data_IF_684128133006
#
_entry.id   IF_684128133006
#
_cell.length_a   1.000
_cell.length_b   1.000
_cell.length_c   1.000
_cell.angle_alpha   90.00
_cell.angle_beta   90.00
_cell.angle_gamma   90.00
#
_symmetry.space_group_name_H-M   'P 1'
#
loop_
_entity.id
_entity.type
_entity.pdbx_description
1 polymer ?
#
# COMPACT_ATOMS: atom_id res chain seq x y z
N UNK A 1 -3.63 25.78 9.02
CA UNK A 1 -4.80 24.87 10.31
C UNK A 1 -6.39 25.04 9.64
N UNK A 2 -6.97 24.54 9.61
CA UNK A 2 -8.70 23.96 9.79
C UNK A 2 -9.35 22.69 9.17
N UNK A 3 -9.44 21.76 9.90
CA UNK A 3 -9.58 20.83 9.36
C UNK A 3 -11.39 20.91 9.10
N UNK A 4 -12.26 20.36 8.00
CA UNK A 4 -13.50 20.28 8.28
C UNK A 4 -14.09 18.65 7.20
N UNK A 5 -13.99 17.86 8.21
CA UNK A 5 -14.76 16.68 8.37
C UNK A 5 -16.13 16.76 7.44
N UNK A 6 -16.74 16.46 6.72
CA UNK A 6 -18.12 17.04 5.78
C UNK A 6 -18.31 15.01 6.00
N UNK A 7 -18.94 14.68 6.52
CA UNK A 7 -20.43 13.70 6.17
C UNK A 7 -20.28 12.68 5.32
N UNK A 8 -19.78 11.36 5.71
CA UNK A 8 -19.90 10.14 5.07
C UNK A 8 -21.92 9.84 5.08
N UNK A 9 -22.08 10.28 4.05
CA UNK A 9 -23.46 9.87 3.91
C UNK A 9 -23.91 8.21 3.86
N UNK A 10 -24.17 7.52 4.03
CA UNK A 10 -24.06 5.52 3.94
C UNK A 10 -25.71 5.80 3.28
N UNK A 11 -25.88 5.29 1.92
CA UNK A 11 -27.65 5.61 1.45
C UNK A 11 -27.92 4.03 1.56
N UNK A 12 -28.21 3.10 2.62
CA UNK A 12 -28.34 1.78 2.50
C UNK A 12 -29.56 1.45 1.64
N UNK A 13 -29.15 0.72 0.89
CA UNK A 13 -30.39 0.52 -0.33
C UNK A 13 -30.91 -0.99 0.32
N UNK A 14 -32.06 -0.92 0.72
CA UNK A 14 -32.77 -1.94 1.05
C UNK A 14 -33.75 -2.51 -0.13
N UNK A 15 -33.47 -3.32 -0.12
CA UNK A 15 -34.28 -4.10 -2.04
C UNK A 15 -35.66 -5.12 -0.80
N UNK A 16 -36.89 -4.84 -0.83
CA UNK A 16 -38.01 -4.89 -0.39
C UNK A 16 -38.20 -6.38 -1.96
N UNK A 17 -37.89 -8.17 -1.77
CA UNK A 17 -38.08 -8.80 -2.61
C UNK A 17 -40.08 -8.95 -2.14
N UNK A 18 -40.60 -8.59 -3.37
CA UNK A 18 -42.08 -9.06 -2.93
C UNK A 18 -42.56 -9.76 -4.53
N UNK A 19 -43.16 -10.92 -3.80
CA UNK A 19 -44.01 -11.82 -4.57
C UNK A 19 -44.45 -11.93 -5.73
N UNK A 20 -44.43 -13.11 -6.92
CA UNK A 20 -44.61 -13.35 -8.32
C UNK A 20 -46.43 -13.22 -8.27
N UNK A 21 -46.56 -12.73 -9.02
CA UNK A 21 -47.84 -12.35 -10.19
C UNK A 21 -47.36 -13.04 -11.82
N UNK A 22 -48.26 -13.82 -12.20
CA UNK A 22 -47.72 -14.08 -13.52
C UNK A 22 -49.07 -13.94 -13.87
N UNK A 23 -49.72 -13.02 -15.51
CA UNK A 23 -51.08 -12.66 -15.88
C UNK A 23 -50.88 -12.39 -17.15
N UNK A 24 -51.66 -12.92 -17.75
CA UNK A 24 -51.19 -13.51 -19.41
C UNK A 24 -51.78 -12.22 -19.78
N UNK A 25 -50.89 -12.17 -21.36
CA UNK A 25 -50.65 -10.89 -22.53
C UNK A 25 -52.18 -10.97 -22.74
N UNK A 26 -52.89 -9.83 -22.71
CA UNK A 26 -53.76 -8.91 -23.55
C UNK A 26 -53.97 -7.15 -22.48
N UNK A 27 -53.66 -6.43 -23.42
CA UNK A 27 -53.26 -5.04 -23.95
C UNK A 27 -54.15 -4.41 -22.58
N UNK A 28 -53.13 -4.13 -21.43
CA UNK A 28 -53.53 -3.35 -20.69
C UNK A 28 -52.36 -2.12 -19.74
N UNK A 29 -53.16 -0.96 -19.83
CA UNK A 29 -52.58 0.07 -19.26
C UNK A 29 -52.68 -0.24 -17.68
N UNK A 30 -51.22 0.04 -17.18
CA UNK A 30 -51.61 0.53 -15.78
C UNK A 30 -51.97 1.81 -15.50
N UNK A 31 -53.36 1.55 -15.45
CA UNK A 31 -54.14 3.22 -14.43
C UNK A 31 -53.46 3.16 -13.27
N UNK A 32 -52.61 4.03 -12.66
CA UNK A 32 -52.71 4.25 -10.93
C UNK A 32 -53.35 5.62 -10.97
N UNK A 33 -53.91 5.53 -9.87
CA UNK A 33 -54.81 6.41 -9.26
C UNK A 33 -55.46 7.74 -9.57
N UNK A 34 -54.36 8.27 -10.02
CA UNK A 34 -53.46 9.75 -10.52
C UNK A 34 -52.82 9.79 -11.95
N UNK A 35 -52.64 8.96 -12.82
CA UNK A 35 -51.93 8.67 -14.20
C UNK A 35 -52.19 7.86 -15.12
N UNK A 36 -52.53 8.05 -15.94
CA UNK A 36 -51.65 6.70 -16.92
C UNK A 36 -50.41 6.68 -17.61
N UNK A 37 -49.79 5.56 -17.33
CA UNK A 37 -48.64 5.31 -17.55
C UNK A 37 -48.23 4.57 -19.22
N UNK A 38 -48.00 5.21 -19.81
CA UNK A 38 -47.28 4.55 -20.82
C UNK A 38 -46.21 3.56 -20.89
N UNK A 39 -47.00 1.95 -20.91
CA UNK A 39 -45.55 1.15 -20.58
C UNK A 39 -44.63 1.17 -21.64
N UNK A 40 -42.96 1.20 -21.33
CA UNK A 40 -42.23 1.47 -22.49
C UNK A 40 -42.00 -0.10 -23.09
N UNK A 41 -42.17 0.28 -24.47
CA UNK A 41 -42.10 -0.71 -25.35
C UNK A 41 -41.32 -2.01 -25.44
N UNK A 42 -40.20 -1.44 -23.77
CA UNK A 42 -38.58 -2.59 -24.18
C UNK A 42 -38.59 -2.24 -22.76
N UNK A 43 -37.56 -3.23 -22.54
CA UNK A 43 -36.76 -3.84 -21.70
C UNK A 43 -36.40 -2.86 -20.33
N UNK A 44 -37.20 -1.68 -19.77
CA UNK A 44 -36.42 -0.41 -19.30
C UNK A 44 -37.20 -0.94 -17.65
N UNK A 45 -36.11 -0.34 -16.79
CA UNK A 45 -36.88 -0.21 -15.52
C UNK A 45 -37.42 0.89 -15.02
N UNK A 46 -38.91 0.53 -14.36
CA UNK A 46 -39.49 1.94 -13.86
C UNK A 46 -39.16 2.57 -12.44
N UNK A 47 -38.66 3.65 -12.33
CA UNK A 47 -38.26 4.33 -11.63
C UNK A 47 -39.37 5.26 -10.74
N UNK A 48 -39.95 5.42 -9.40
CA UNK A 48 -40.49 5.82 -8.52
C UNK A 48 -39.85 6.94 -8.02
N UNK A 49 -39.68 7.83 -8.31
CA UNK A 49 -39.20 9.11 -7.19
C UNK A 49 -40.02 8.86 -5.97
N UNK A 50 -39.22 10.46 -5.18
CA UNK A 50 -39.94 10.18 -3.86
C UNK A 50 -40.68 11.14 -3.48
N UNK A 51 -41.48 11.95 -4.83
CA UNK A 51 -42.57 12.82 -4.92
C UNK A 51 -43.21 11.76 -5.79
N UNK A 52 -43.46 10.86 -5.87
CA UNK A 52 -44.99 9.99 -6.47
C UNK A 52 -44.48 10.05 -8.01
N UNK A 53 -43.76 11.00 -8.89
CA UNK A 53 -43.66 10.45 -9.85
C UNK A 53 -42.83 9.62 -10.80
N UNK A 54 -42.78 8.73 -11.84
CA UNK A 54 -42.84 7.57 -12.42
C UNK A 54 -42.07 8.18 -13.57
N UNK A 55 -41.02 7.80 -13.35
CA UNK A 55 -39.78 8.06 -14.56
C UNK A 55 -39.29 6.60 -15.03
N UNK A 56 -38.98 6.49 -16.53
CA UNK A 56 -38.73 5.39 -17.01
C UNK A 56 -37.01 5.18 -16.75
N UNK A 57 -36.51 4.54 -16.50
CA UNK A 57 -35.36 4.51 -16.40
C UNK A 57 -34.15 3.92 -16.46
N UNK A 58 -33.11 2.95 -16.57
CA UNK A 58 -31.77 2.64 -17.88
C UNK A 58 -32.46 1.53 -18.18
N UNK A 59 -32.48 1.23 -19.61
CA UNK A 59 -32.59 0.00 -19.91
C UNK A 59 -32.12 -1.71 -19.39
N UNK A 60 -32.77 -2.27 -19.14
CA UNK A 60 -31.99 -3.59 -18.07
C UNK A 60 -30.71 -4.26 -18.55
N UNK A 61 -30.93 -4.24 -19.25
CA UNK A 61 -29.45 -4.36 -20.17
C UNK A 61 -27.93 -3.72 -20.07
N UNK A 62 -28.38 -2.45 -19.90
CA UNK A 62 -27.44 -1.44 -19.76
C UNK A 62 -26.62 -1.74 -18.07
N UNK A 63 -27.83 -1.92 -17.51
CA UNK A 63 -27.57 -2.18 -16.16
C UNK A 63 -27.37 -3.61 -15.82
N UNK A 64 -27.37 -4.62 -16.55
CA UNK A 64 -26.47 -6.09 -16.49
C UNK A 64 -25.48 -6.04 -17.39
N UNK A 65 -24.82 -5.01 -18.06
CA UNK A 65 -23.37 -5.04 -18.55
C UNK A 65 -22.72 -3.79 -17.33
N UNK A 66 -23.24 -2.86 -16.79
CA UNK A 66 -22.95 -2.42 -15.59
C UNK A 66 -22.28 -2.98 -14.36
N UNK A 67 -23.47 -3.48 -13.91
CA UNK A 67 -22.87 -5.02 -12.92
C UNK A 67 -21.55 -5.70 -13.59
N UNK A 68 -21.80 -6.41 -14.22
CA UNK A 68 -20.45 -7.34 -15.15
C UNK A 68 -19.12 -5.88 -14.91
N UNK A 69 -19.14 -5.09 -15.64
CA UNK A 69 -18.03 -4.13 -15.17
C UNK A 69 -17.77 -4.06 -13.89
N UNK A 70 -18.59 -3.65 -12.76
CA UNK A 70 -18.53 -3.29 -11.26
C UNK A 70 -17.79 -4.89 -10.72
N UNK A 71 -18.50 -5.74 -10.84
CA UNK A 71 -17.92 -7.40 -10.74
C UNK A 71 -16.54 -7.43 -11.12
N UNK A 72 -16.25 -7.26 -12.47
CA UNK A 72 -14.51 -7.44 -12.88
C UNK A 72 -13.88 -6.20 -12.24
N UNK A 73 -14.34 -5.15 -12.06
CA UNK A 73 -13.78 -4.16 -10.87
C UNK A 73 -13.35 -4.43 -9.85
N UNK A 74 -14.29 -5.31 -8.81
CA UNK A 74 -14.25 -5.71 -7.63
C UNK A 74 -13.32 -7.18 -7.62
N UNK A 75 -13.10 -7.33 -8.56
CA UNK A 75 -11.78 -8.30 -8.69
C UNK A 75 -10.42 -8.10 -8.81
N UNK A 76 -10.76 -6.81 -9.58
CA UNK A 76 -9.36 -5.94 -10.04
C UNK A 76 -8.69 -5.19 -8.69
N UNK A 77 -9.70 -4.86 -8.05
CA UNK A 77 -9.00 -4.52 -6.49
C UNK A 77 -8.85 -5.25 -5.19
N UNK A 78 -9.35 -6.42 -5.62
CA UNK A 78 -9.15 -7.77 -4.56
C UNK A 78 -8.04 -8.26 -4.85
N UNK A 79 -7.75 -8.34 -6.50
CA UNK A 79 -6.02 -8.18 -7.01
C UNK A 79 -4.82 -8.03 -6.41
N UNK A 80 -5.24 -6.40 -6.44
CA UNK A 80 -4.00 -5.19 -6.08
C UNK A 80 -3.93 -4.87 -4.37
N UNK A 81 -5.40 -5.24 -3.89
CA UNK A 81 -4.88 -5.28 -1.91
C UNK A 81 -4.11 -6.63 -1.85
N UNK A 82 -4.14 -7.69 -2.86
CA UNK A 82 -3.36 -8.97 -2.31
C UNK A 82 -1.78 -8.72 -2.79
N UNK A 83 -1.91 -7.67 -3.73
CA UNK A 83 -0.43 -7.47 -4.28
C UNK A 83 0.57 -6.39 -3.51
N UNK A 84 -0.47 -5.91 -3.19
CA UNK A 84 -0.07 -4.65 -2.20
C UNK A 84 0.16 -5.31 -1.04
N UNK A 85 -0.36 -6.00 -0.16
CA UNK A 85 -0.18 -6.93 0.83
C UNK A 85 1.30 -7.26 1.18
N UNK A 86 1.29 -8.43 -0.44
CA UNK A 86 2.71 -9.32 -0.30
C UNK A 86 3.82 -8.12 -1.11
N UNK A 87 3.44 -7.22 -1.09
CA UNK A 87 4.19 -5.59 -1.29
C UNK A 87 5.02 -5.28 0.15
N UNK A 88 3.94 -4.74 0.77
CA UNK A 88 3.99 -4.76 2.47
C UNK A 88 4.95 -5.44 3.00
N UNK A 89 4.65 -7.32 2.77
CA UNK A 89 5.36 -8.15 3.49
C UNK A 89 7.08 -8.27 2.80
N UNK A 90 7.44 -8.25 1.40
CA UNK A 90 8.41 -7.99 1.06
C UNK A 90 9.20 -6.43 1.59
N UNK A 91 8.37 -5.37 1.91
CA UNK A 91 9.04 -4.10 2.33
C UNK A 91 9.77 -4.15 4.01
N UNK A 92 8.31 -5.39 4.68
CA UNK A 92 8.75 -5.24 6.25
C UNK A 92 10.08 -6.21 6.15
N UNK A 93 10.83 -7.43 4.96
CA UNK A 93 11.72 -8.00 4.73
C UNK A 93 12.71 -7.64 4.88
N UNK A 94 12.65 -6.44 4.08
CA UNK A 94 13.95 -5.74 3.57
C UNK A 94 14.32 -4.82 4.86
N UNK A 95 13.58 -4.49 5.33
CA UNK A 95 13.95 -3.59 6.55
C UNK A 95 14.33 -4.44 7.61
N UNK A 96 13.84 -5.28 7.86
CA UNK A 96 14.31 -6.09 8.77
C UNK A 96 16.05 -6.58 8.45
N UNK A 97 15.95 -6.59 7.21
CA UNK A 97 17.58 -6.91 6.44
C UNK A 97 18.60 -5.60 6.46
N UNK A 98 17.84 -4.50 6.36
CA UNK A 98 18.59 -3.60 6.93
C UNK A 98 18.91 -3.33 7.71
N UNK A 99 18.16 -3.41 9.30
CA UNK A 99 18.20 -3.72 10.37
C UNK A 99 19.34 -4.25 10.73
N UNK A 100 19.36 -5.41 10.25
CA UNK A 100 20.53 -6.43 10.78
C UNK A 100 21.51 -5.81 10.19
N UNK A 101 21.87 -5.85 9.11
CA UNK A 101 23.17 -4.87 8.30
C UNK A 101 23.83 -3.78 8.96
N UNK A 102 22.96 -2.35 9.61
CA UNK A 102 23.23 -1.65 10.54
C UNK A 102 23.74 -1.89 11.92
N UNK A 103 23.38 -3.02 12.64
CA UNK A 103 22.98 -3.50 13.46
C UNK A 103 25.16 -4.05 13.24
N UNK A 104 25.44 -5.12 12.17
CA UNK A 104 26.67 -5.60 12.12
C UNK A 104 27.55 -4.78 11.85
N UNK A 105 27.19 -3.73 11.26
CA UNK A 105 28.03 -2.59 10.85
C UNK A 105 28.56 -1.57 11.97
N UNK A 106 27.59 -1.57 13.22
CA UNK A 106 27.76 -0.82 14.16
C UNK A 106 28.97 -1.72 15.04
N UNK A 107 28.48 -3.41 14.89
CA UNK A 107 29.17 -4.21 15.72
C UNK A 107 30.43 -4.15 15.34
N UNK A 108 30.78 -4.22 13.71
CA UNK A 108 32.06 -4.51 13.15
C UNK A 108 32.82 -3.09 13.32
N UNK A 109 32.28 -1.61 13.14
CA UNK A 109 32.73 -0.42 13.17
C UNK A 109 33.66 -0.75 14.89
N UNK A 110 32.90 -1.08 15.84
CA UNK A 110 33.12 -1.15 17.07
C UNK A 110 34.19 -2.14 17.76
N UNK A 111 34.37 -2.96 17.03
CA UNK A 111 35.33 -4.25 16.72
C UNK A 111 36.96 -3.68 15.96
N UNK A 112 36.69 -3.45 15.11
CA UNK A 112 38.04 -3.14 14.23
C UNK A 112 38.24 -2.07 14.67
N UNK A 113 37.77 -0.46 15.06
CA UNK A 113 38.20 0.53 15.07
C UNK A 113 39.16 0.30 16.92
N UNK A 114 38.62 -0.45 17.74
CA UNK A 114 38.87 -0.87 19.08
C UNK A 114 40.34 -1.52 19.23
N UNK A 115 40.18 -1.96 18.01
CA UNK A 115 41.67 -3.11 18.02
C UNK A 115 42.61 -3.06 17.45
N UNK A 116 42.43 -2.23 16.18
CA UNK A 116 43.48 -1.73 15.48
C UNK A 116 44.48 -0.73 15.77
N UNK A 117 43.70 0.49 16.93
CA UNK A 117 44.34 1.21 17.04
C UNK A 117 45.57 1.27 18.50
N UNK A 118 45.36 -0.60 19.17
CA UNK A 118 45.63 -0.86 20.05
C UNK A 118 46.74 -1.72 19.53
N UNK A 119 46.90 -2.25 18.52
CA UNK A 119 47.64 -2.88 18.17
C UNK A 119 49.18 -2.31 17.28
N UNK A 120 48.38 -1.10 16.25
CA UNK A 120 49.01 -0.43 15.58
C UNK A 120 49.97 0.50 16.61
N UNK A 121 49.40 1.19 17.49
CA UNK A 121 49.78 1.69 18.49
C UNK A 121 51.16 1.69 19.52
N UNK A 122 50.93 -0.08 19.46
CA UNK A 122 52.47 -0.70 20.00
C UNK A 122 52.90 -1.25 19.11
N UNK A 123 52.58 -1.61 18.03
CA UNK A 123 54.04 -1.75 17.01
C UNK A 123 54.77 -0.27 16.73
N UNK A 124 54.00 1.23 16.79
CA UNK A 124 54.36 2.09 16.35
C UNK A 124 55.51 2.68 17.67
N UNK A 125 55.11 2.07 18.94
CA UNK A 125 55.95 1.89 19.76
C UNK A 125 56.84 1.48 20.24
N UNK A 126 56.96 0.72 19.98
CA UNK A 126 58.54 -0.79 19.30
C UNK A 126 59.32 -0.35 18.64
N UNK A 127 58.95 0.06 17.39
CA UNK A 127 59.83 0.80 15.97
C UNK A 127 60.43 1.90 16.87
N UNK A 128 59.64 3.24 17.11
CA UNK A 128 60.16 3.90 17.89
C UNK A 128 61.70 3.83 18.62
N UNK A 129 61.17 3.04 19.62
CA UNK A 129 62.52 2.85 20.83
C UNK A 129 63.75 1.82 19.40
N UNK A 130 63.59 1.10 18.69
CA UNK A 130 64.48 0.48 17.85
C UNK A 130 65.12 1.61 17.10
N UNK A 131 64.47 2.80 16.89
CA UNK A 131 64.88 4.07 15.73
C UNK A 131 65.55 4.75 17.05
N UNK A 132 65.69 5.03 18.06
CA UNK A 132 66.30 5.47 18.77
C UNK A 132 67.44 5.05 19.18
N UNK A 133 67.51 3.27 19.85
CA UNK A 133 68.46 2.68 20.37
C UNK A 133 69.65 2.88 18.70
N UNK A 134 68.90 2.44 17.23
CA UNK A 134 69.98 2.43 16.37
C UNK A 134 70.32 3.98 16.17
N UNK A 135 69.96 5.44 17.00
CA UNK A 135 70.84 6.32 16.64
C UNK A 135 71.49 6.58 17.60
N UNK A 136 71.35 6.34 18.67
CA UNK A 136 72.22 5.89 19.73
C UNK A 136 73.20 5.46 19.48
N UNK A 137 73.43 4.36 18.62
CA UNK A 137 74.59 3.10 18.44
C UNK A 137 75.39 3.62 17.18
N UNK A 138 74.75 4.40 16.37
CA UNK A 138 75.91 5.44 15.35
C UNK A 138 76.30 6.01 15.92
N UNK A 139 75.63 6.96 16.81
CA UNK A 139 76.60 8.03 17.45
C UNK A 139 77.67 7.78 18.04
N UNK A 140 77.50 6.51 18.77
CA UNK A 140 78.70 5.97 19.34
C UNK A 140 79.47 5.15 18.23
N UNK A 141 79.35 4.86 17.07
CA UNK A 141 80.39 4.06 16.23
C UNK A 141 80.67 5.34 15.71
N UNK A 142 79.88 6.51 15.69
CA UNK A 142 80.91 7.80 15.05
C UNK A 142 81.36 8.34 16.25
N UNK A 143 81.27 8.19 17.07
CA UNK A 143 82.41 9.09 17.85
C UNK A 143 83.61 7.74 18.42
N UNK A 144 83.68 6.50 18.24
CA UNK A 144 84.73 5.50 17.73
C UNK A 144 85.50 5.40 16.30
N UNK A 145 84.85 6.42 15.62
CA UNK A 145 85.32 6.50 14.13
C UNK A 145 86.42 7.52 13.91
N UNK A 146 86.08 8.85 14.73
CA UNK A 146 86.77 9.76 14.85
C UNK A 146 87.97 9.54 16.59
#
# INVERSE_FOLDING_TARGET
MIWSAGKLGVAGFMVCASAAFAVPASAQTLVLKDGDISRPVYDSVLVLGSGGRVSTGPEVRELRQALDQIREQARTVNDLKNENRALQRKVDEQDKKLAAIERKQSDSSRSSASNNNSANDRQFSAMQRQIDQLSRDLDRLRSKVK
#
